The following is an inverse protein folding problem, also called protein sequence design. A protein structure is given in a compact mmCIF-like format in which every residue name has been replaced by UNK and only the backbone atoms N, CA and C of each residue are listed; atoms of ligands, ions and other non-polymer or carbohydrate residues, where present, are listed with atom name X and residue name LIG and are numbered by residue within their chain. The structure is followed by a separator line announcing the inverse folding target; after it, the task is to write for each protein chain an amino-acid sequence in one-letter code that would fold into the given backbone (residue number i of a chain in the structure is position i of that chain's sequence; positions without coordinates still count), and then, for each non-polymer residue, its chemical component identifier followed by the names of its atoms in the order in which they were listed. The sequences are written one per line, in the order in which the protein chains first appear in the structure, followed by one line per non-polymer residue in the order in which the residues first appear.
data_IF_490988577755
#
_entry.id   IF_490988577755
#
_cell.length_a   1.000
_cell.length_b   1.000
_cell.length_c   1.000
_cell.angle_alpha   90.00
_cell.angle_beta   90.00
_cell.angle_gamma   90.00
#
_symmetry.space_group_name_H-M   'P 1'
#
loop_
_entity.id
_entity.type
_entity.pdbx_description
1 polymer ?
#
# COMPACT_ATOMS: atom_id res chain seq x y z
N UNK A 1 -34.86 -79.83 6.87
CA UNK A 1 -34.39 -78.81 7.47
C UNK A 1 -33.28 -78.47 6.68
N UNK A 2 -33.50 -77.34 5.36
CA UNK A 2 -32.55 -76.87 4.00
C UNK A 2 -31.99 -75.72 4.53
N UNK A 3 -30.70 -75.95 5.00
CA UNK A 3 -29.65 -74.65 4.62
C UNK A 3 -29.39 -73.99 3.57
N UNK A 4 -30.66 -73.06 3.37
CA UNK A 4 -29.86 -72.04 1.90
C UNK A 4 -28.97 -71.45 2.44
N UNK A 5 -27.19 -71.58 2.16
CA UNK A 5 -25.75 -70.88 1.50
C UNK A 5 -26.73 -70.00 0.89
N UNK A 6 -26.95 -68.73 1.83
CA UNK A 6 -27.08 -67.12 1.03
C UNK A 6 -25.63 -66.97 0.63
N UNK A 7 -25.39 -67.39 -0.59
CA UNK A 7 -24.28 -66.81 -1.62
C UNK A 7 -24.05 -65.08 -1.00
N UNK A 8 -23.25 -64.71 -0.06
CA UNK A 8 -23.19 -63.56 -0.52
C UNK A 8 -21.97 -62.71 -1.29
N UNK A 9 -22.23 -62.53 -2.25
CA UNK A 9 -20.91 -62.60 -3.45
C UNK A 9 -19.80 -62.29 -3.22
N UNK A 10 -18.99 -62.74 -3.25
CA UNK A 10 -17.31 -62.79 -2.91
C UNK A 10 -16.88 -61.12 -3.21
N UNK A 11 -16.35 -60.39 -2.35
CA UNK A 11 -16.11 -58.81 -2.27
C UNK A 11 -14.87 -59.00 -3.39
N UNK A 12 -14.99 -58.60 -5.20
CA UNK A 12 -14.04 -58.83 -5.58
C UNK A 12 -12.78 -58.12 -5.29
N UNK A 13 -11.69 -58.17 -5.12
CA UNK A 13 -10.08 -57.64 -5.15
C UNK A 13 -9.56 -56.76 -6.33
N UNK A 14 -10.45 -57.01 -7.59
CA UNK A 14 -10.15 -56.26 -8.80
C UNK A 14 -10.35 -55.09 -8.09
N UNK A 15 -9.91 -53.85 -8.85
CA UNK A 15 -9.71 -52.63 -8.91
C UNK A 15 -10.79 -51.75 -9.50
N UNK A 16 -11.56 -50.80 -9.03
CA UNK A 16 -12.53 -50.02 -10.05
C UNK A 16 -12.39 -50.42 -11.33
N UNK A 17 -13.21 -50.21 -12.80
CA UNK A 17 -12.67 -50.19 -14.22
C UNK A 17 -13.29 -49.23 -14.04
N UNK A 18 -12.73 -47.58 -14.01
CA UNK A 18 -13.16 -46.34 -14.42
C UNK A 18 -11.76 -45.69 -14.64
N UNK A 19 -12.24 -44.40 -15.95
CA UNK A 19 -11.19 -43.72 -16.52
C UNK A 19 -10.12 -43.17 -15.42
N UNK A 20 -11.08 -42.83 -14.70
CA UNK A 20 -10.20 -41.84 -13.38
C UNK A 20 -9.50 -42.91 -12.70
N UNK A 21 -10.04 -44.02 -12.15
CA UNK A 21 -9.36 -44.42 -11.00
C UNK A 21 -8.04 -45.57 -12.09
N UNK A 22 -8.46 -45.62 -13.13
CA UNK A 22 -7.53 -46.72 -14.15
C UNK A 22 -6.41 -45.50 -14.55
N UNK A 23 -6.34 -44.01 -14.36
CA UNK A 23 -5.41 -42.91 -14.72
C UNK A 23 -5.55 -42.46 -16.50
N UNK A 24 -6.60 -43.08 -17.22
CA UNK A 24 -6.97 -42.97 -18.54
C UNK A 24 -7.76 -41.82 -18.81
N UNK A 25 -7.84 -41.21 -18.14
CA UNK A 25 -8.73 -39.59 -18.48
C UNK A 25 -8.27 -39.31 -19.58
N UNK A 26 -8.62 -38.47 -20.71
CA UNK A 26 -8.65 -37.61 -21.69
C UNK A 26 -7.56 -36.57 -21.06
N UNK A 27 -6.48 -36.42 -21.64
CA UNK A 27 -5.28 -35.28 -21.14
C UNK A 27 -4.77 -34.46 -22.45
N UNK A 28 -4.73 -33.39 -22.72
CA UNK A 28 -3.71 -32.63 -23.86
C UNK A 28 -2.48 -32.81 -22.73
N UNK A 29 -1.29 -33.36 -23.92
CA UNK A 29 0.26 -32.94 -23.79
C UNK A 29 0.26 -32.43 -24.14
N UNK A 30 0.71 -30.99 -24.09
CA UNK A 30 1.28 -29.91 -24.97
C UNK A 30 2.96 -30.51 -24.97
N UNK A 31 3.58 -31.18 -26.21
CA UNK A 31 5.24 -30.80 -26.57
C UNK A 31 5.49 -29.46 -27.02
N UNK A 32 6.04 -28.88 -25.77
CA UNK A 32 7.03 -27.36 -26.46
C UNK A 32 7.92 -27.70 -26.62
N UNK A 33 7.88 -27.75 -28.32
CA UNK A 33 9.22 -27.78 -29.55
C UNK A 33 9.43 -26.66 -29.30
N UNK A 34 11.16 -26.04 -29.26
CA UNK A 34 11.40 -25.02 -30.00
C UNK A 34 11.10 -24.09 -31.11
N UNK A 35 10.76 -24.74 -32.04
CA UNK A 35 9.60 -23.94 -32.88
C UNK A 35 8.35 -23.16 -32.75
N UNK A 36 7.64 -23.98 -31.77
CA UNK A 36 6.59 -23.51 -31.22
C UNK A 36 6.32 -22.90 -30.08
N UNK A 37 7.45 -22.78 -29.38
CA UNK A 37 8.18 -21.88 -28.56
C UNK A 37 8.34 -21.04 -29.27
N UNK A 38 9.28 -20.70 -30.24
CA UNK A 38 9.79 -19.67 -30.43
C UNK A 38 8.86 -18.75 -30.97
N UNK A 39 7.85 -19.30 -31.87
CA UNK A 39 6.55 -18.50 -32.43
C UNK A 39 5.34 -17.60 -31.56
N UNK A 40 5.61 -18.35 -30.52
CA UNK A 40 4.97 -18.01 -28.84
C UNK A 40 5.57 -16.71 -28.19
N UNK A 41 6.71 -16.83 -28.31
CA UNK A 41 7.70 -16.05 -27.50
C UNK A 41 7.55 -14.67 -28.30
N UNK A 42 8.06 -14.87 -29.92
CA UNK A 42 7.65 -13.69 -30.72
C UNK A 42 5.92 -12.91 -31.03
N UNK A 43 5.07 -13.64 -30.53
CA UNK A 43 3.63 -13.49 -30.53
C UNK A 43 3.92 -11.81 -29.62
N UNK A 44 4.36 -12.87 -28.50
CA UNK A 44 3.99 -12.08 -27.04
C UNK A 44 5.08 -10.95 -27.21
N UNK A 45 6.50 -10.65 -28.00
CA UNK A 45 6.91 -10.18 -28.00
C UNK A 45 6.68 -8.87 -28.95
N UNK A 46 5.69 -8.79 -30.18
CA UNK A 46 5.08 -7.83 -30.77
C UNK A 46 4.08 -7.26 -29.75
N UNK A 47 3.72 -8.11 -28.95
CA UNK A 47 2.32 -7.51 -28.28
C UNK A 47 2.83 -6.34 -26.77
N UNK A 48 3.90 -7.27 -26.13
CA UNK A 48 4.48 -6.44 -25.02
C UNK A 48 5.45 -5.16 -25.61
N UNK A 49 6.15 -5.33 -26.59
CA UNK A 49 6.98 -3.92 -27.28
C UNK A 49 5.76 -2.95 -27.22
N UNK A 50 4.90 -2.23 -28.17
CA UNK A 50 3.97 -1.29 -28.01
C UNK A 50 3.69 -0.76 -26.68
N UNK A 51 3.14 -2.70 -26.08
CA UNK A 51 2.66 -1.75 -24.47
C UNK A 51 3.54 -0.84 -23.57
N UNK A 52 4.71 -1.58 -23.57
CA UNK A 52 6.27 -1.01 -22.95
C UNK A 52 6.61 0.26 -23.61
N UNK A 53 6.73 0.56 -24.99
CA UNK A 53 7.06 2.39 -25.25
C UNK A 53 5.94 2.68 -24.85
N UNK A 54 4.47 2.54 -24.91
CA UNK A 54 3.32 3.50 -24.53
C UNK A 54 2.98 3.69 -22.77
N UNK A 55 3.74 2.73 -21.71
CA UNK A 55 4.15 2.97 -20.70
C UNK A 55 5.43 3.93 -20.16
N UNK A 56 6.57 3.54 -21.12
CA UNK A 56 7.67 4.76 -20.88
C UNK A 56 7.36 5.76 -21.40
N UNK A 57 6.99 6.35 -22.43
CA UNK A 57 6.40 7.53 -22.77
C UNK A 57 5.52 7.79 -21.57
N UNK A 58 4.37 7.38 -21.25
CA UNK A 58 3.47 8.28 -20.39
C UNK A 58 4.44 8.72 -19.06
N UNK A 59 5.12 7.09 -18.51
CA UNK A 59 5.92 7.72 -17.09
C UNK A 59 7.02 8.66 -17.79
N UNK A 60 7.98 8.90 -18.76
CA UNK A 60 8.47 9.74 -18.66
C UNK A 60 7.81 11.46 -18.74
N UNK A 61 6.59 11.46 -19.19
CA UNK A 61 5.90 12.48 -18.94
C UNK A 61 5.28 13.47 -17.60
N UNK A 62 5.66 12.15 -17.03
CA UNK A 62 4.76 12.70 -15.46
C UNK A 62 6.02 13.67 -15.01
N UNK A 63 5.82 15.13 -14.27
CA UNK A 63 6.36 15.95 -13.75
C UNK A 63 6.06 15.85 -12.31
N UNK A 64 7.56 15.78 -11.57
CA UNK A 64 7.84 15.41 -10.59
C UNK A 64 8.40 16.84 -10.06
N UNK A 65 8.16 16.88 -8.42
CA UNK A 65 9.13 18.01 -8.01
C UNK A 65 9.66 16.98 -6.24
N UNK A 66 10.60 16.55 -6.11
CA UNK A 66 10.99 16.35 -4.52
C UNK A 66 12.09 17.12 -3.92
N UNK A 67 11.38 17.22 -2.58
CA UNK A 67 12.57 18.36 -1.78
C UNK A 67 12.62 17.57 -0.72
N UNK A 68 13.86 17.25 -0.32
CA UNK A 68 13.72 16.69 1.42
C UNK A 68 13.52 17.89 2.27
N UNK A 69 13.16 17.93 3.48
CA UNK A 69 13.37 19.10 4.63
C UNK A 69 13.43 18.43 5.80
N UNK A 70 14.46 17.33 5.64
CA UNK A 70 14.73 16.91 7.05
C UNK A 70 15.88 17.79 7.52
N UNK A 71 16.52 18.22 7.24
CA UNK A 71 17.47 19.38 7.74
C UNK A 71 17.39 20.64 7.63
N UNK A 72 15.93 20.91 7.91
CA UNK A 72 15.08 21.77 7.75
C UNK A 72 15.77 22.92 9.18
N UNK A 73 15.58 24.12 8.36
CA UNK A 73 15.83 25.97 9.64
C UNK A 73 15.04 26.16 9.93
N UNK A 74 14.88 26.57 11.08
CA UNK A 74 13.59 27.69 11.59
C UNK A 74 13.87 28.97 10.78
N UNK A 75 12.81 29.78 9.96
CA UNK A 75 13.13 30.44 9.51
C UNK A 75 13.09 31.55 10.36
N UNK A 76 14.10 32.48 10.18
CA UNK A 76 14.93 33.86 11.33
C UNK A 76 15.89 33.12 11.92
N UNK A 77 16.30 31.90 12.45
CA UNK A 77 17.50 31.84 12.80
C UNK A 77 18.26 30.89 12.58
N UNK A 78 19.35 30.14 12.95
CA UNK A 78 19.90 29.32 12.23
C UNK A 78 20.40 28.12 12.88
N UNK A 79 18.61 27.81 13.41
CA UNK A 79 18.45 26.25 14.41
C UNK A 79 17.51 25.39 13.56
N UNK A 80 18.43 24.00 13.30
CA UNK A 80 17.67 22.79 12.83
C UNK A 80 15.81 22.67 13.99
N UNK A 81 15.49 22.50 12.84
CA UNK A 81 13.84 22.68 13.41
C UNK A 81 13.64 21.13 14.43
N UNK A 82 14.51 20.03 14.24
CA UNK A 82 14.97 19.21 15.38
C UNK A 82 15.06 19.22 16.50
N UNK A 83 15.85 20.27 16.70
CA UNK A 83 16.35 20.72 17.81
C UNK A 83 15.43 21.56 18.70
N UNK A 84 14.72 22.60 17.82
CA UNK A 84 13.25 23.66 18.55
C UNK A 84 12.10 22.89 18.74
N UNK A 85 11.91 21.56 18.10
CA UNK A 85 10.97 20.99 18.47
C UNK A 85 11.08 19.97 19.39
N UNK A 86 12.46 19.49 19.81
CA UNK A 86 13.02 18.78 20.75
C UNK A 86 12.57 19.78 22.41
N UNK A 87 12.85 21.21 22.08
CA UNK A 87 12.38 22.20 22.96
C UNK A 87 11.23 22.62 23.54
N UNK A 88 10.53 22.04 22.83
CA UNK A 88 8.57 22.04 22.44
C UNK A 88 7.92 23.67 22.11
N UNK A 89 9.04 23.93 21.47
CA UNK A 89 8.62 24.76 20.81
C UNK A 89 8.02 24.70 18.73
N UNK A 90 7.04 25.36 18.22
CA UNK A 90 6.89 24.90 17.26
C UNK A 90 8.37 25.45 16.10
N UNK A 91 8.24 24.71 15.54
CA UNK A 91 9.20 25.01 14.08
C UNK A 91 8.48 25.42 12.86
N UNK A 92 8.97 26.76 12.07
CA UNK A 92 8.78 26.82 11.01
C UNK A 92 9.71 26.78 9.97
N UNK A 93 9.35 26.11 8.97
CA UNK A 93 10.63 26.05 7.68
C UNK A 93 10.30 26.35 6.47
N UNK A 94 10.60 27.75 5.82
CA UNK A 94 10.20 27.23 4.02
C UNK A 94 11.69 26.87 3.63
N UNK A 95 11.11 26.09 2.48
CA UNK A 95 11.95 26.04 1.40
C UNK A 95 11.40 25.91 -0.01
N UNK A 96 12.27 26.39 -0.79
CA UNK A 96 12.52 27.29 -2.01
C UNK A 96 12.21 26.32 -3.24
N UNK A 97 11.53 26.02 -4.01
CA UNK A 97 11.40 25.13 -5.53
C UNK A 97 11.48 25.76 -6.67
N UNK A 98 12.17 25.44 -7.55
CA UNK A 98 12.00 26.17 -8.91
C UNK A 98 11.59 25.64 -10.09
N UNK A 99 9.96 25.72 -10.13
CA UNK A 99 9.51 25.06 -11.42
C UNK A 99 9.86 25.59 -12.49
N UNK A 100 10.75 24.93 -13.62
CA UNK A 100 10.74 25.01 -14.56
C UNK A 100 10.08 24.87 -15.35
N UNK A 101 9.32 24.30 -15.30
CA UNK A 101 8.32 23.02 -16.53
C UNK A 101 6.83 23.36 -16.28
N UNK A 102 6.00 23.76 -17.05
CA UNK A 102 4.43 23.39 -16.08
C UNK A 102 4.28 22.58 -15.77
N UNK A 103 3.41 22.34 -14.66
CA UNK A 103 2.90 21.21 -14.00
C UNK A 103 1.35 20.91 -14.81
N UNK A 104 0.92 19.97 -15.38
CA UNK A 104 -0.20 19.86 -15.93
C UNK A 104 -1.48 19.46 -14.67
N UNK A 105 -2.65 19.69 -14.74
CA UNK A 105 -3.81 19.58 -13.59
C UNK A 105 -4.08 17.63 -14.11
N UNK A 106 -4.11 17.10 -12.74
CA UNK A 106 -4.27 17.28 -11.59
C UNK A 106 -3.04 17.65 -10.68
N UNK A 107 -2.95 17.87 -9.74
CA UNK A 107 -1.30 18.25 -8.91
C UNK A 107 -2.05 17.89 -7.80
N UNK A 108 -0.97 16.77 -7.09
CA UNK A 108 -0.95 16.28 -5.86
C UNK A 108 0.22 16.99 -5.22
N UNK A 109 0.18 16.85 -3.96
CA UNK A 109 1.14 16.82 -2.76
C UNK A 109 1.39 15.67 -1.92
N UNK A 110 2.59 15.20 -2.19
CA UNK A 110 2.67 14.12 -1.38
C UNK A 110 4.20 14.01 -0.35
N UNK A 111 3.94 13.73 0.56
CA UNK A 111 5.35 13.61 1.62
C UNK A 111 5.64 12.36 1.68
N UNK A 112 7.28 12.07 1.92
CA UNK A 112 7.48 10.40 1.53
C UNK A 112 8.16 10.63 3.33
N UNK A 113 8.26 9.18 3.84
CA UNK A 113 9.03 8.83 5.09
C UNK A 113 9.97 7.54 4.43
N UNK A 114 11.09 8.10 5.07
CA UNK A 114 12.31 7.01 4.86
C UNK A 114 12.78 6.27 6.22
N UNK A 115 13.16 5.18 5.81
CA UNK A 115 13.52 4.52 7.18
C UNK A 115 12.53 4.45 8.35
N UNK A 116 11.15 4.67 7.85
CA UNK A 116 9.99 4.15 8.71
C UNK A 116 9.00 2.93 8.32
N UNK A 117 9.08 2.03 8.94
CA UNK A 117 9.08 0.61 9.05
C UNK A 117 7.60 0.20 8.93
N UNK A 118 6.57 0.80 8.22
CA UNK A 118 4.80 0.80 8.43
C UNK A 118 4.60 -0.74 8.29
N UNK A 119 5.30 -2.23 7.25
CA UNK A 119 5.33 -3.00 6.60
C UNK A 119 5.67 -3.86 8.15
N UNK A 120 6.35 -3.78 9.47
CA UNK A 120 6.27 -4.35 10.28
C UNK A 120 4.79 -4.88 10.98
N UNK A 121 5.22 -6.52 11.14
CA UNK A 121 4.38 -7.42 11.57
C UNK A 121 3.57 -6.67 12.94
N UNK A 122 3.96 -6.30 13.98
CA UNK A 122 3.18 -5.84 15.03
C UNK A 122 2.73 -4.28 14.59
N UNK A 123 3.34 -3.43 13.79
CA UNK A 123 3.01 -2.36 13.37
C UNK A 123 1.60 -2.38 12.81
N UNK A 124 1.32 -3.15 11.75
CA UNK A 124 0.56 -3.22 11.00
C UNK A 124 -0.60 -4.08 11.78
N UNK A 125 -0.47 -5.09 12.76
CA UNK A 125 -1.79 -5.25 13.22
C UNK A 125 -1.98 -4.58 14.46
N UNK A 126 -1.14 -3.41 15.07
CA UNK A 126 -1.79 -2.03 15.84
C UNK A 126 -2.73 -1.02 15.91
N UNK A 127 -3.91 -2.04 15.81
CA UNK A 127 -5.12 -1.35 15.46
C UNK A 127 -6.37 -2.23 15.55
N UNK A 128 -7.24 -1.46 16.20
CA UNK A 128 -8.34 -1.71 16.41
C UNK A 128 -9.61 -1.49 15.01
N UNK A 129 -9.91 -2.23 13.95
CA UNK A 129 -11.07 -2.22 13.02
C UNK A 129 -12.55 -1.50 13.52
N UNK A 130 -12.87 -2.15 14.86
CA UNK A 130 -14.04 -1.82 15.23
C UNK A 130 -14.32 -0.32 15.76
N UNK A 131 -13.06 0.24 16.64
CA UNK A 131 -13.02 1.60 16.66
C UNK A 131 -12.98 2.29 15.61
N UNK A 132 -12.34 2.29 14.66
CA UNK A 132 -12.25 2.54 13.58
C UNK A 132 -13.70 2.71 11.98
N UNK A 133 -14.59 1.38 12.46
CA UNK A 133 -15.88 2.04 12.57
C UNK A 133 -16.64 2.78 13.10
N UNK A 134 -16.51 3.50 14.29
CA UNK A 134 -16.80 4.06 15.12
C UNK A 134 -17.84 2.86 16.69
N UNK A 135 -17.37 1.78 16.24
CA UNK A 135 -17.62 1.33 17.62
C UNK A 135 -17.21 1.06 18.86
N UNK A 136 -17.52 1.19 20.12
CA UNK A 136 -17.06 1.24 21.60
C UNK A 136 -16.14 -0.15 21.59
N UNK A 137 -15.18 -0.14 22.02
CA UNK A 137 -14.36 -1.57 22.35
C UNK A 137 -13.87 -0.84 24.17
N UNK A 138 -13.78 -1.73 24.74
CA UNK A 138 -13.49 -1.96 26.25
C UNK A 138 -11.57 -2.10 25.91
N UNK A 139 -11.33 -1.24 26.98
CA UNK A 139 -9.61 -1.40 27.19
C UNK A 139 -8.87 -3.15 27.13
N UNK A 140 -9.93 -3.91 27.66
CA UNK A 140 -9.43 -5.28 27.77
C UNK A 140 -9.28 -5.86 26.16
N UNK A 141 -10.47 -5.52 25.56
CA UNK A 141 -10.65 -6.27 24.71
C UNK A 141 -9.63 -5.68 23.50
N UNK A 142 -8.94 -4.42 23.59
CA UNK A 142 -7.66 -4.18 22.61
C UNK A 142 -6.60 -4.85 22.90
N UNK A 143 -6.55 -6.05 22.49
CA UNK A 143 -4.92 -6.66 22.56
C UNK A 143 -4.32 -6.79 21.68
N UNK A 144 -4.90 -6.18 20.32
CA UNK A 144 -4.19 -5.63 19.36
C UNK A 144 -3.51 -4.57 19.03
N UNK A 145 -3.60 -3.66 20.23
CA UNK A 145 -3.47 -2.44 20.14
C UNK A 145 -1.90 -2.16 21.11
N UNK A 146 -1.90 -2.66 21.72
CA UNK A 146 -0.75 -3.12 23.04
C UNK A 146 0.33 -2.46 22.19
N UNK A 147 1.24 -1.28 22.95
CA UNK A 147 0.94 -0.89 24.30
C UNK A 147 -0.02 0.30 24.66
N UNK A 148 -0.79 0.73 22.86
CA UNK A 148 -1.27 1.56 22.89
C UNK A 148 -2.83 1.74 22.89
N UNK A 149 -3.20 0.87 23.57
CA UNK A 149 -4.73 0.43 23.54
C UNK A 149 -5.48 1.59 25.46
N UNK A 150 -4.77 2.15 25.97
CA UNK A 150 -5.56 2.60 27.23
C UNK A 150 -4.24 3.38 27.92
N UNK A 151 -5.00 5.32 28.55
CA UNK A 151 -3.91 5.60 28.95
C UNK A 151 -5.01 5.92 30.89
N UNK A 152 -4.53 5.93 31.89
CA UNK A 152 -5.21 5.24 32.96
C UNK A 152 -6.64 4.77 33.54
N UNK A 153 -6.64 4.11 32.54
CA UNK A 153 -7.95 3.04 32.58
C UNK A 153 -9.12 3.12 31.86
N UNK A 154 -8.28 4.72 31.45
CA UNK A 154 -9.20 4.86 29.84
C UNK A 154 -8.58 4.42 28.41
N UNK A 155 -9.69 3.78 27.30
CA UNK A 155 -9.14 3.21 26.08
C UNK A 155 -8.55 4.43 25.43
N UNK A 156 -7.27 4.73 24.36
CA UNK A 156 -7.24 5.62 23.66
C UNK A 156 -7.94 5.24 22.29
N UNK A 157 -8.71 6.55 21.54
CA UNK A 157 -9.63 6.73 20.32
C UNK A 157 -8.81 7.36 19.48
N UNK A 158 -8.34 6.62 18.37
CA UNK A 158 -8.20 5.71 17.88
C UNK A 158 -7.29 4.80 18.79
N UNK A 159 -6.96 3.78 18.97
CA UNK A 159 -6.19 3.10 19.44
C UNK A 159 -4.57 2.19 18.50
N UNK A 160 -3.67 2.08 18.94
CA UNK A 160 -2.61 1.05 18.28
C UNK A 160 -1.37 2.08 17.64
N UNK A 161 -0.41 1.57 17.79
CA UNK A 161 1.01 1.91 16.77
C UNK A 161 0.69 3.11 15.42
N UNK A 162 -0.19 2.57 14.96
CA UNK A 162 -0.38 3.38 13.71
C UNK A 162 -0.89 4.79 14.27
N UNK A 163 -1.94 4.95 14.63
CA UNK A 163 -2.77 6.39 15.22
C UNK A 163 -1.80 6.98 15.91
N UNK A 164 -1.08 6.50 16.89
CA UNK A 164 -0.26 6.59 17.68
C UNK A 164 1.20 7.44 17.15
N UNK A 165 1.42 7.43 15.47
CA UNK A 165 2.64 7.91 15.08
C UNK A 165 2.24 8.31 13.78
N UNK A 166 0.61 8.95 13.80
CA UNK A 166 0.20 9.64 12.79
C UNK A 166 1.22 10.55 12.22
N UNK A 167 1.57 10.94 10.78
CA UNK A 167 2.19 12.34 10.24
C UNK A 167 1.76 13.51 10.81
N UNK A 168 2.21 14.71 11.33
CA UNK A 168 2.22 15.88 12.48
C UNK A 168 2.12 17.04 11.51
N UNK A 169 3.49 17.04 10.56
CA UNK A 169 3.64 17.99 9.55
C UNK A 169 2.47 18.94 8.96
N UNK A 170 2.37 20.49 8.87
CA UNK A 170 1.52 20.72 7.99
C UNK A 170 2.01 21.63 6.86
N UNK A 171 1.79 21.21 5.66
CA UNK A 171 2.55 22.30 4.37
C UNK A 171 1.32 23.32 3.65
N UNK A 172 2.22 24.58 3.38
CA UNK A 172 1.14 25.84 3.30
C UNK A 172 2.15 25.57 1.99
N UNK A 173 1.68 25.65 0.86
CA UNK A 173 2.53 26.99 -0.41
C UNK A 173 1.92 27.37 -1.16
N UNK A 174 3.25 28.39 -1.55
CA UNK A 174 2.66 29.68 -2.49
C UNK A 174 3.84 29.99 -3.25
N UNK A 175 3.46 30.47 -4.40
CA UNK A 175 4.92 30.71 -5.32
C UNK A 175 4.42 33.02 -5.53
N UNK A 176 6.14 32.72 -5.93
CA UNK A 176 5.89 34.32 -5.95
C UNK A 176 5.84 34.82 -7.31
N UNK A 177 5.14 35.62 -7.70
CA UNK A 177 4.86 35.77 -8.89
C UNK A 177 5.83 37.07 -9.45
N UNK A 178 5.59 37.14 -10.70
CA UNK A 178 6.74 38.40 -11.81
C UNK A 178 7.08 39.91 -10.34
N UNK A 179 5.61 40.40 -9.49
CA UNK A 179 5.65 41.77 -9.18
C UNK A 179 6.18 41.24 -7.13
N UNK A 180 6.63 40.55 -7.41
CA UNK A 180 7.40 40.15 -5.83
C UNK A 180 6.45 40.00 -4.83
N UNK A 181 4.93 39.46 -5.50
CA UNK A 181 3.93 39.47 -4.67
C UNK A 181 4.03 37.70 -4.22
N UNK A 182 3.71 37.47 -3.21
CA UNK A 182 3.33 36.21 -2.68
C UNK A 182 1.68 35.68 -2.81
N UNK A 183 1.41 34.57 -3.71
CA UNK A 183 -0.09 34.08 -3.65
C UNK A 183 0.25 32.64 -3.57
N UNK A 184 -0.87 32.47 -2.08
CA UNK A 184 -1.02 31.14 -1.59
C UNK A 184 -1.58 30.30 -3.00
N UNK A 185 -1.48 28.85 -2.75
CA UNK A 185 -1.67 27.73 -3.75
C UNK A 185 -2.72 26.99 -2.67
N UNK A 186 -4.34 27.32 -3.62
CA UNK A 186 -5.34 26.91 -2.71
C UNK A 186 -5.21 24.92 -2.92
N UNK A 187 -4.98 24.82 -1.78
CA UNK A 187 -4.90 23.26 -1.35
C UNK A 187 -6.21 22.90 -1.19
N UNK A 188 -6.61 21.30 -1.08
CA UNK A 188 -7.56 20.72 -0.66
C UNK A 188 -7.67 18.99 0.26
N UNK A 189 -7.96 18.96 0.97
CA UNK A 189 -7.90 18.03 1.84
C UNK A 189 -9.22 16.84 1.38
N UNK A 190 -9.99 17.18 0.91
CA UNK A 190 -11.15 16.54 0.36
C UNK A 190 -10.78 15.64 -0.96
N UNK A 191 -11.29 14.10 -0.82
CA UNK A 191 -11.11 13.45 -2.13
C UNK A 191 -9.57 12.93 -2.17
N UNK A 192 -8.85 12.88 -1.14
CA UNK A 192 -7.60 12.09 -0.75
C UNK A 192 -7.29 10.73 -0.29
N UNK A 193 -8.22 10.59 0.18
CA UNK A 193 -8.58 9.18 0.34
C UNK A 193 -9.60 8.22 -0.17
N UNK A 194 -9.12 7.06 -0.34
CA UNK A 194 -9.78 6.10 -1.18
C UNK A 194 -11.37 6.18 -0.82
N UNK A 195 -12.31 6.25 -1.85
CA UNK A 195 -14.21 6.22 -1.68
C UNK A 195 -13.93 4.52 -0.43
N UNK A 196 -14.75 5.27 0.83
CA UNK A 196 -15.52 3.75 1.70
C UNK A 196 -17.28 3.83 0.94
#
# INVERSE_FOLDING_TARGET
MSLQLFDTPLKSRRPKDSAFFQQKLPAWQPLFTAKKSGIAFTILGVLLIPIGIILLVTSNNVVEYHVDYTDCIQNGTQELCSKVISSGKPCVCVKQITVETSIPRPVYLYYGLKNFYQNHRRYVRSKSDEQLLGIYQDPSSLTSCGPYASIDGRPIVPCGAIANSIFNDTFSVSYTRSDNTKVDVTTTTKGIAWAI
#
